data_IF_983337999459
#
_entry.id   IF_983337999459
#
_cell.length_a   1.000
_cell.length_b   1.000
_cell.length_c   1.000
_cell.angle_alpha   90.00
_cell.angle_beta   90.00
_cell.angle_gamma   90.00
#
_symmetry.space_group_name_H-M   'P 1'
#
loop_
_entity.id
_entity.type
_entity.pdbx_description
1 polymer ?
#
# COMPACT_ATOMS: atom_id res chain seq x y z
N UNK A 1 -17.35 10.64 10.52
CA UNK A 1 -16.52 11.19 10.83
C UNK A 1 -15.14 11.18 9.98
N UNK A 2 -15.12 12.16 8.50
CA UNK A 2 -13.95 12.08 7.80
C UNK A 2 -13.09 11.93 8.48
N UNK A 3 -12.14 11.19 8.42
CA UNK A 3 -10.63 11.33 8.99
C UNK A 3 -9.43 11.63 8.14
N UNK A 4 -8.87 12.64 8.13
CA UNK A 4 -7.72 12.81 7.25
C UNK A 4 -6.56 11.99 7.11
N UNK A 5 -6.81 11.79 5.84
CA UNK A 5 -5.60 10.55 5.68
C UNK A 5 -4.63 11.01 4.64
N UNK A 6 -3.53 11.36 5.27
CA UNK A 6 -2.08 12.03 4.63
C UNK A 6 -0.74 11.70 5.41
N UNK A 7 -0.56 11.03 4.33
CA UNK A 7 0.80 10.08 4.64
C UNK A 7 2.03 11.05 4.17
N UNK A 8 3.19 11.53 4.74
CA UNK A 8 4.30 12.07 4.45
C UNK A 8 5.39 11.02 3.78
N UNK A 9 6.00 11.30 2.53
CA UNK A 9 6.55 10.57 2.17
C UNK A 9 7.80 10.57 1.99
N UNK A 10 8.59 11.86 3.32
CA UNK A 10 9.82 12.14 4.04
C UNK A 10 10.41 11.09 4.54
N UNK A 11 10.28 9.95 5.06
CA UNK A 11 10.65 9.49 5.49
C UNK A 11 11.35 8.28 4.59
N UNK A 12 13.03 8.13 4.35
CA UNK A 12 13.74 7.22 3.33
C UNK A 12 13.37 5.73 3.55
N UNK A 13 13.20 5.85 4.81
CA UNK A 13 13.14 4.26 5.42
C UNK A 13 11.51 3.65 5.84
N UNK A 14 10.67 4.39 5.16
CA UNK A 14 9.62 4.01 5.17
C UNK A 14 8.76 3.27 4.27
N UNK A 15 7.91 2.59 4.51
CA UNK A 15 7.25 1.41 3.76
C UNK A 15 7.00 1.78 1.87
N UNK A 16 6.42 2.97 1.75
CA UNK A 16 6.41 3.67 0.76
C UNK A 16 7.40 4.20 -0.50
N UNK A 17 8.80 4.33 0.52
CA UNK A 17 9.65 4.80 -0.42
C UNK A 17 10.65 3.08 -0.81
N UNK A 18 9.81 2.18 0.14
CA UNK A 18 10.65 0.93 -0.32
C UNK A 18 9.94 0.30 -1.23
N UNK A 19 8.20 0.26 -1.19
CA UNK A 19 7.17 -0.17 -1.61
C UNK A 19 7.62 0.43 -3.30
N UNK A 20 7.83 1.75 -3.40
CA UNK A 20 8.34 2.50 -4.42
C UNK A 20 9.58 1.76 -5.35
N UNK A 21 10.95 1.85 -4.46
CA UNK A 21 12.16 1.24 -5.10
C UNK A 21 12.15 -0.09 -5.41
N UNK A 22 11.28 -1.10 -4.53
CA UNK A 22 11.07 -2.55 -5.34
C UNK A 22 9.88 -2.64 -6.57
N UNK A 23 8.78 -1.92 -6.54
CA UNK A 23 7.69 -1.79 -7.33
C UNK A 23 7.23 -3.03 -7.14
N UNK A 24 7.45 -3.12 -5.96
CA UNK A 24 6.58 -4.40 -5.38
C UNK A 24 5.52 -4.22 -4.10
N UNK A 25 4.50 -4.92 -4.15
CA UNK A 25 3.39 -5.04 -3.88
C UNK A 25 3.04 -5.12 -2.14
N UNK A 26 2.51 -4.88 -1.27
CA UNK A 26 3.04 -5.36 0.13
C UNK A 26 1.59 -5.24 0.25
N UNK A 27 1.49 -6.59 1.36
CA UNK A 27 0.46 -6.74 2.00
C UNK A 27 1.16 -6.73 3.96
N UNK A 28 0.57 -5.82 4.49
CA UNK A 28 1.55 -5.12 5.80
C UNK A 28 -0.10 -6.03 6.96
N UNK A 29 0.44 -6.73 7.19
CA UNK A 29 -0.64 -7.90 8.11
C UNK A 29 -0.74 -7.42 9.93
N UNK A 30 0.26 -6.48 10.05
CA UNK A 30 0.26 -5.64 11.23
C UNK A 30 1.50 -4.20 11.58
N UNK A 31 1.06 -3.44 11.06
CA UNK A 31 1.89 -2.10 11.08
C UNK A 31 2.69 -2.35 12.57
N UNK A 32 1.99 -3.11 13.76
CA UNK A 32 3.32 -2.91 14.84
C UNK A 32 3.78 -4.20 15.48
N UNK A 33 4.09 -5.15 14.40
CA UNK A 33 4.44 -6.59 14.07
C UNK A 33 5.86 -6.02 13.69
N UNK A 34 6.74 -6.84 14.51
CA UNK A 34 8.51 -6.32 14.48
C UNK A 34 8.99 -6.32 13.29
N UNK A 35 8.73 -7.09 11.94
CA UNK A 35 9.18 -7.05 10.73
C UNK A 35 8.58 -5.64 10.08
N UNK A 36 7.55 -4.85 10.76
CA UNK A 36 7.01 -3.15 9.98
C UNK A 36 7.33 -2.51 10.95
N UNK A 37 8.12 -2.46 12.12
CA UNK A 37 8.36 -1.80 13.34
C UNK A 37 8.60 -0.53 12.61
N UNK A 38 10.33 -0.86 11.67
CA UNK A 38 10.73 0.36 11.40
C UNK A 38 9.85 1.29 10.01
N UNK A 39 9.43 0.28 9.32
CA UNK A 39 8.96 0.93 7.86
C UNK A 39 7.51 0.91 8.15
N UNK A 40 6.78 1.28 9.29
CA UNK A 40 5.55 1.72 9.54
C UNK A 40 5.86 2.51 11.09
N UNK A 41 6.47 2.87 11.47
CA UNK A 41 6.86 3.90 12.19
C UNK A 41 5.61 5.16 12.41
N UNK A 42 5.73 6.24 11.32
CA UNK A 42 5.42 6.97 11.20
C UNK A 42 3.53 6.44 10.98
N UNK A 43 3.53 5.37 10.51
CA UNK A 43 2.08 4.98 9.71
C UNK A 43 1.04 4.78 10.90
N UNK A 44 1.60 3.90 11.67
CA UNK A 44 0.87 3.27 13.23
C UNK A 44 -0.29 4.26 13.48
N UNK A 45 -0.41 5.58 13.27
CA UNK A 45 -1.17 6.40 14.13
C UNK A 45 -2.39 6.81 13.24
N UNK A 46 -2.26 6.34 11.76
CA UNK A 46 -3.13 6.43 10.87
C UNK A 46 -3.90 5.19 10.21
N UNK A 47 -2.84 4.09 10.40
CA UNK A 47 -3.44 2.57 9.44
C UNK A 47 -3.68 2.13 10.35
N UNK A 48 -4.95 0.93 10.05
CA UNK A 48 -5.27 0.26 10.79
C UNK A 48 -4.27 -0.73 11.72
N UNK A 49 -4.28 -1.38 12.28
CA UNK A 49 -3.89 -2.52 13.25
C UNK A 49 -4.30 -3.74 12.27
N UNK A 50 -5.35 -3.84 11.88
CA UNK A 50 -5.79 -5.23 11.07
C UNK A 50 -5.21 -5.39 9.84
N UNK A 51 -4.45 -4.73 9.58
CA UNK A 51 -3.31 -4.36 8.36
C UNK A 51 -3.86 -3.62 7.21
N UNK A 52 -3.23 -3.33 6.31
CA UNK A 52 -3.56 -3.07 4.95
C UNK A 52 -2.78 -3.68 3.77
N UNK A 53 -3.28 -3.01 2.64
CA UNK A 53 -2.43 -3.58 1.13
C UNK A 53 -1.91 -2.42 0.30
N UNK A 54 -0.82 -2.24 -0.19
CA UNK A 54 -0.15 -1.49 -1.19
C UNK A 54 0.47 -2.04 -2.29
N UNK A 55 0.24 -0.98 -3.58
CA UNK A 55 0.74 -1.83 -4.67
C UNK A 55 0.95 -0.19 -5.46
N UNK A 56 2.10 -0.45 -6.12
CA UNK A 56 2.72 1.20 -6.85
C UNK A 56 1.67 0.75 -8.35
N UNK A 57 1.43 2.41 -8.26
CA UNK A 57 0.67 3.24 -9.48
C UNK A 57 1.77 3.62 -10.65
N UNK A 58 1.73 2.41 -11.56
CA UNK A 58 2.58 2.73 -12.53
C UNK A 58 2.58 3.31 -13.86
N UNK A 59 3.32 4.42 -14.37
CA UNK A 59 2.65 5.15 -15.79
C UNK A 59 4.07 5.07 -16.24
N UNK A 60 4.61 4.20 -17.41
CA UNK A 60 5.96 3.98 -18.20
C UNK A 60 6.97 3.69 -17.48
N UNK A 61 6.51 3.37 -16.37
CA UNK A 61 7.64 2.39 -15.70
C UNK A 61 8.63 3.39 -14.25
N UNK A 62 7.82 4.38 -14.53
CA UNK A 62 7.67 5.32 -13.11
C UNK A 62 6.51 5.22 -12.15
N UNK A 63 7.31 5.04 -10.67
CA UNK A 63 5.93 4.83 -9.92
C UNK A 63 5.55 6.75 -10.08
N UNK A 64 4.02 6.55 -9.54
CA UNK A 64 3.93 7.68 -9.60
C UNK A 64 2.26 8.25 -8.10
N UNK A 65 2.32 6.86 -7.40
CA UNK A 65 1.82 6.86 -7.01
C UNK A 65 1.07 5.60 -6.02
N UNK A 66 0.40 5.28 -5.31
CA UNK A 66 0.17 4.37 -4.92
C UNK A 66 -0.83 3.76 -4.90
N UNK A 67 -1.86 2.16 -5.23
CA UNK A 67 -2.99 1.72 -4.18
C UNK A 67 -2.80 1.40 -3.03
N UNK A 68 -3.97 1.88 -2.44
CA UNK A 68 -4.34 1.49 -0.84
C UNK A 68 -5.36 0.76 -0.70
N UNK A 69 -5.59 -0.39 0.09
CA UNK A 69 -6.83 -0.86 1.02
C UNK A 69 -6.49 -1.34 2.09
N UNK A 70 -7.69 -1.06 3.07
CA UNK A 70 -7.72 -1.28 4.15
C UNK A 70 -9.22 -1.59 4.68
N UNK A 71 -9.04 -2.49 6.11
CA UNK A 71 -10.61 -2.80 6.76
C UNK A 71 -10.76 -1.83 7.77
N UNK A 72 -10.23 -0.91 8.22
CA UNK A 72 -9.87 -0.57 9.59
C UNK A 72 -11.71 -0.03 10.22
N UNK A 73 -12.89 0.33 9.09
CA UNK A 73 -13.80 0.01 9.61
C UNK A 73 -14.38 -1.32 10.02
N UNK A 74 -13.73 -1.96 10.19
CA UNK A 74 -14.21 -3.70 10.16
C UNK A 74 -13.37 -4.76 11.17
N UNK A 75 -12.53 -4.54 11.02
CA UNK A 75 -11.35 -4.36 11.78
C UNK A 75 -10.87 -5.79 11.45
N UNK A 76 -11.28 -6.58 10.34
CA UNK A 76 -10.69 -7.85 9.46
C UNK A 76 -9.90 -7.87 9.13
N UNK A 77 -8.68 -8.92 9.03
CA UNK A 77 -7.31 -9.12 8.58
C UNK A 77 -7.96 -9.40 6.97
N UNK A 78 -6.86 -9.26 6.15
CA UNK A 78 -6.71 -9.79 5.44
C UNK A 78 -6.32 -11.34 4.57
N UNK A 79 -6.59 -11.50 3.83
CA UNK A 79 -6.05 -13.12 3.42
C UNK A 79 -5.17 -13.28 2.55
N UNK A 80 -4.67 -14.56 1.68
CA UNK A 80 -4.03 -14.83 1.14
C UNK A 80 -5.17 -14.14 -0.14
N UNK A 81 -5.73 -14.96 -0.43
CA UNK A 81 -6.58 -14.53 -1.39
C UNK A 81 -6.71 -13.28 -1.79
N UNK A 82 -7.14 -12.91 -1.05
CA UNK A 82 -7.85 -11.27 -0.78
C UNK A 82 -6.48 -10.18 -1.35
N UNK A 83 -5.29 -10.69 -0.66
CA UNK A 83 -3.52 -10.21 -1.78
C UNK A 83 -3.42 -10.47 -2.90
N UNK A 84 -3.77 -11.98 -3.25
CA UNK A 84 -3.55 -12.15 -5.06
C UNK A 84 -4.54 -11.38 -5.94
N UNK A 85 -6.05 -11.29 -5.34
CA UNK A 85 -6.68 -10.69 -6.25
C UNK A 85 -6.08 -8.98 -5.79
N UNK A 86 -6.00 -8.26 -4.99
CA UNK A 86 -5.48 -7.33 -4.89
C UNK A 86 -4.15 -6.77 -5.91
N UNK A 87 -3.31 -7.70 -6.01
CA UNK A 87 -2.28 -8.26 -6.86
C UNK A 87 -2.37 -7.53 -8.21
N UNK A 88 -3.64 -8.88 -8.56
CA UNK A 88 -3.91 -8.79 -9.87
C UNK A 88 -4.79 -7.63 -10.60
N UNK A 89 -5.12 -6.96 -9.42
CA UNK A 89 -6.23 -6.01 -9.81
C UNK A 89 -5.29 -4.68 -9.59
N UNK A 90 -4.53 -4.66 -9.30
CA UNK A 90 -3.15 -3.40 -9.08
C UNK A 90 -2.29 -3.61 -10.74
N UNK A 91 -1.92 -4.72 -11.03
CA UNK A 91 -1.16 -5.13 -11.72
C UNK A 91 -1.87 -4.63 -13.37
N UNK A 92 -3.20 -4.95 -13.64
CA UNK A 92 -4.27 -5.05 -14.56
C UNK A 92 -4.64 -3.63 -15.29
N UNK A 93 -4.85 -2.71 -13.52
CA UNK A 93 -4.93 -1.45 -13.50
C UNK A 93 -3.70 -0.37 -14.31
N UNK A 94 -2.90 -1.15 -13.74
CA UNK A 94 -1.39 -0.77 -14.10
C UNK A 94 -1.26 -0.31 -15.90
N UNK A 95 -1.70 -1.86 -16.10
CA UNK A 95 -1.72 -2.18 -17.94
C UNK A 95 -2.62 -0.84 -18.31
N UNK A 96 -3.99 -1.13 -18.11
CA UNK A 96 -5.05 -0.32 -18.39
C UNK A 96 -4.31 1.27 -18.78
N UNK A 97 -3.86 1.82 -17.24
CA UNK A 97 -3.16 3.15 -17.46
C UNK A 97 -2.27 3.53 -18.84
N UNK A 98 -1.17 2.50 -18.88
CA UNK A 98 -0.39 2.56 -19.58
C UNK A 98 -0.45 2.69 -20.83
N UNK A 99 -1.86 2.04 -21.23
CA UNK A 99 -2.61 2.24 -22.85
C UNK A 99 -3.50 3.98 -22.55
N UNK A 100 -3.81 3.55 -21.95
CA UNK A 100 -4.84 5.06 -22.11
C UNK A 100 -4.28 6.84 -21.80
N UNK A 101 -2.54 6.30 -21.37
CA UNK A 101 -1.88 7.92 -21.51
C UNK A 101 -1.09 7.71 -22.29
N UNK A 102 -1.27 7.02 -23.41
CA UNK A 102 -0.70 7.16 -24.61
C UNK A 102 -1.48 8.04 -25.90
#
# INVERSE_FOLDING_TARGET
MKRLFIIELGDKKGLFPMAMEHKESLWVDNPSAKKWLEQCRELKVQLPESGFLVAPLLVDNKVIGFYYADRGPSERCFTEVDFQAFIHFSQLANVCFTVSLK
#
